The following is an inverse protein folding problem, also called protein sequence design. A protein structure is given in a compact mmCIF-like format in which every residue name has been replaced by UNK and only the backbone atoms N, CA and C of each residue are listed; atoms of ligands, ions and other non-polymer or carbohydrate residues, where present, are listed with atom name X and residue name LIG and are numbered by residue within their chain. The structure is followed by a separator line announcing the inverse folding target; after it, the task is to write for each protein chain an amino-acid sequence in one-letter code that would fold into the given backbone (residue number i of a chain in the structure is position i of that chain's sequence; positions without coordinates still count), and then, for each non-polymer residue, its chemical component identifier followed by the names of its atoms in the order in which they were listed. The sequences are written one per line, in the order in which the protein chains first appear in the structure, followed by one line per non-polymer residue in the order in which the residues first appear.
data_IF_432771442523
#
_entry.id   IF_432771442523
#
_cell.length_a   1.000
_cell.length_b   1.000
_cell.length_c   1.000
_cell.angle_alpha   90.00
_cell.angle_beta   90.00
_cell.angle_gamma   90.00
#
_symmetry.space_group_name_H-M   'P 1'
#
loop_
_entity.id
_entity.type
_entity.pdbx_description
1 polymer ?
#
# COMPACT_ATOMS: atom_id res chain seq x y z
N UNK A 1 26.75 -31.95 -7.03
CA UNK A 1 26.26 -30.23 -7.51
C UNK A 1 25.36 -30.12 -6.57
N UNK A 2 26.17 -28.85 -5.71
CA UNK A 2 25.87 -28.54 -4.43
C UNK A 2 25.55 -26.82 -4.19
N UNK A 3 24.70 -26.78 -5.32
CA UNK A 3 24.79 -24.89 -5.36
C UNK A 3 22.95 -24.66 -5.47
N UNK A 4 22.48 -24.63 -4.14
CA UNK A 4 21.52 -23.34 -3.91
C UNK A 4 20.74 -23.74 -3.05
N UNK A 5 21.22 -22.94 -1.55
CA UNK A 5 20.87 -23.13 -0.28
C UNK A 5 20.91 -21.55 0.18
N UNK A 6 20.68 -20.41 -0.83
CA UNK A 6 20.09 -19.08 -0.48
C UNK A 6 19.89 -19.36 0.87
N UNK A 7 20.49 -18.60 1.42
CA UNK A 7 19.33 -18.49 3.30
C UNK A 7 18.71 -17.03 2.91
N UNK A 8 17.04 -17.22 2.73
CA UNK A 8 16.09 -15.80 2.56
C UNK A 8 14.86 -16.51 3.78
N UNK A 9 15.45 -16.58 5.03
CA UNK A 9 14.57 -17.34 6.14
C UNK A 9 14.14 -15.88 7.06
N UNK A 10 14.41 -14.18 6.49
CA UNK A 10 14.11 -13.44 7.36
C UNK A 10 12.64 -13.01 7.32
N UNK A 11 11.32 -13.89 6.54
CA UNK A 11 10.27 -13.76 6.26
C UNK A 11 9.56 -14.16 7.95
N UNK A 12 10.22 -15.54 8.44
CA UNK A 12 9.88 -15.97 9.53
C UNK A 12 9.83 -15.54 11.16
N UNK A 13 10.60 -14.70 11.10
CA UNK A 13 10.76 -13.40 12.28
C UNK A 13 9.38 -12.05 12.18
N UNK A 14 9.14 -12.00 11.09
CA UNK A 14 7.77 -11.01 10.77
C UNK A 14 6.31 -11.92 11.11
N UNK A 15 6.10 -11.41 12.29
CA UNK A 15 4.65 -11.78 12.62
C UNK A 15 3.83 -12.19 11.72
N UNK A 16 2.84 -13.28 11.66
CA UNK A 16 1.77 -13.29 10.97
C UNK A 16 0.82 -12.50 10.64
N UNK A 17 1.32 -11.61 9.36
CA UNK A 17 0.11 -10.60 8.57
C UNK A 17 -1.18 -11.37 8.47
N UNK A 18 -2.19 -10.24 9.52
CA UNK A 18 -3.41 -10.45 9.10
C UNK A 18 -4.74 -10.83 7.88
N UNK A 19 -4.69 -11.85 7.11
CA UNK A 19 -5.42 -11.30 6.00
C UNK A 19 -6.60 -11.58 5.89
N UNK A 20 -7.62 -10.58 5.55
CA UNK A 20 -9.07 -9.87 5.76
C UNK A 20 -9.79 -10.20 4.22
N UNK A 21 -10.74 -9.69 3.84
CA UNK A 21 -11.32 -9.01 3.13
C UNK A 21 -11.61 -7.86 2.96
N UNK A 22 -12.01 -7.36 1.42
CA UNK A 22 -11.98 -6.20 1.65
C UNK A 22 -13.97 -5.79 1.50
N UNK A 23 -14.15 -4.79 2.28
CA UNK A 23 -15.49 -4.97 2.76
C UNK A 23 -16.31 -4.70 1.29
N UNK A 24 -15.56 -4.06 0.75
CA UNK A 24 -16.69 -3.20 -0.91
C UNK A 24 -16.42 -4.57 -2.24
N UNK A 25 -15.57 -4.88 -2.30
CA UNK A 25 -15.19 -5.76 -3.36
C UNK A 25 -14.95 -7.10 -3.30
N UNK A 26 -14.92 -7.48 -1.79
CA UNK A 26 -14.27 -9.16 -1.49
C UNK A 26 -13.05 -9.89 -1.65
N UNK A 27 -11.81 -9.12 -2.42
CA UNK A 27 -10.79 -8.82 -2.70
C UNK A 27 -9.95 -9.50 -0.96
N UNK A 28 -8.68 -10.01 -1.47
CA UNK A 28 -7.86 -10.43 -0.11
C UNK A 28 -7.09 -9.05 -0.21
N UNK A 29 -7.88 -8.26 1.39
CA UNK A 29 -6.96 -7.46 2.21
C UNK A 29 -6.62 -7.30 3.53
N UNK A 30 -5.62 -6.55 3.72
CA UNK A 30 -5.05 -6.50 5.14
C UNK A 30 -6.37 -5.54 5.58
N UNK A 31 -6.71 -4.66 4.88
CA UNK A 31 -7.48 -3.62 5.48
C UNK A 31 -9.04 -3.43 5.05
N UNK A 32 -9.66 -2.86 5.76
CA UNK A 32 -11.58 -2.70 5.50
C UNK A 32 -11.84 -2.62 3.91
N UNK A 33 -10.82 -1.39 3.49
CA UNK A 33 -10.92 -1.21 2.36
C UNK A 33 -9.54 -1.83 1.25
N UNK A 34 -9.86 -2.14 0.23
CA UNK A 34 -8.72 -2.63 -0.69
C UNK A 34 -7.64 -1.49 -1.01
N UNK A 35 -6.52 -1.71 -1.62
CA UNK A 35 -5.64 -0.39 -1.90
C UNK A 35 -6.41 0.29 -3.25
N UNK A 36 -6.70 -0.64 -4.19
CA UNK A 36 -7.40 -0.44 -5.38
C UNK A 36 -8.87 0.23 -5.46
N UNK A 37 -9.13 0.39 -4.44
CA UNK A 37 -10.72 0.88 -3.40
C UNK A 37 -10.22 2.22 -3.44
N UNK A 38 -9.17 2.30 -2.79
CA UNK A 38 -9.03 3.37 -2.15
C UNK A 38 -8.23 4.38 -3.36
N UNK A 39 -7.71 4.09 -3.82
CA UNK A 39 -7.39 4.60 -5.33
C UNK A 39 -8.52 5.11 -6.22
N UNK A 40 -9.48 4.49 -6.09
CA UNK A 40 -10.60 4.89 -7.28
C UNK A 40 -11.20 5.41 -7.04
N UNK A 41 -11.13 5.88 -5.87
CA UNK A 41 -12.42 7.02 -4.81
C UNK A 41 -11.47 7.69 -4.79
N UNK A 42 -10.10 8.24 -4.74
CA UNK A 42 -8.88 9.28 -4.93
C UNK A 42 -8.81 10.00 -6.61
N UNK A 43 -8.47 8.98 -7.53
CA UNK A 43 -8.20 9.47 -8.84
C UNK A 43 -9.52 10.19 -9.22
N UNK A 44 -10.43 10.19 -9.15
CA UNK A 44 -11.89 11.06 -9.47
C UNK A 44 -11.62 12.44 -8.72
N UNK A 45 -10.78 12.95 -7.82
CA UNK A 45 -10.91 14.07 -7.58
C UNK A 45 -9.75 14.18 -8.02
N UNK A 46 -9.68 15.71 -8.82
CA UNK A 46 -8.94 16.27 -9.82
C UNK A 46 -7.71 17.35 -8.97
N UNK A 47 -6.34 16.62 -9.30
CA UNK A 47 -5.31 16.92 -8.59
C UNK A 47 -4.90 18.24 -8.16
N UNK A 48 -5.70 19.40 -8.26
CA UNK A 48 -5.07 20.52 -8.22
C UNK A 48 -5.98 20.85 -6.79
N UNK A 49 -6.67 20.43 -5.91
CA UNK A 49 -6.27 20.29 -4.33
C UNK A 49 -5.76 19.86 -3.64
N UNK A 50 -4.32 19.67 -4.26
CA UNK A 50 -3.33 19.27 -3.21
C UNK A 50 -2.31 20.82 -3.85
N UNK A 51 -2.88 21.76 -3.83
CA UNK A 51 -1.66 22.63 -3.82
C UNK A 51 -0.88 22.45 -2.58
N UNK A 52 0.30 22.07 -2.90
CA UNK A 52 1.51 22.24 -2.22
C UNK A 52 2.09 24.16 -2.51
N UNK A 53 1.92 24.64 -1.44
CA UNK A 53 2.40 26.42 -1.63
C UNK A 53 3.65 26.05 -1.50
N UNK A 54 4.76 25.73 -2.73
CA UNK A 54 6.11 25.96 -2.72
C UNK A 54 6.81 27.20 -2.21
N UNK A 55 6.08 27.48 -0.68
CA UNK A 55 6.39 28.77 -0.19
C UNK A 55 7.86 29.23 0.21
N UNK A 56 8.31 29.35 -1.53
CA UNK A 56 9.95 29.59 -1.88
C UNK A 56 9.90 31.50 -2.17
N UNK A 57 8.48 32.16 -1.61
CA UNK A 57 8.69 33.61 -2.08
C UNK A 57 8.60 34.41 -0.71
N UNK A 58 9.72 33.87 0.04
CA UNK A 58 9.85 34.90 1.50
C UNK A 58 11.16 35.68 0.83
N UNK A 59 10.63 36.98 0.46
CA UNK A 59 12.09 37.89 0.23
C UNK A 59 12.91 38.25 0.98
#
# INVERSE_FOLDING_TARGET
PALAAGRQASWASRGLQSVGQCGRCGYLSSQPLCKACVLLEGLNRPLWVQARPSAQLAA
#
